data_IF_869824975916
#
_entry.id   IF_869824975916
#
_cell.length_a   1.000
_cell.length_b   1.000
_cell.length_c   1.000
_cell.angle_alpha   90.00
_cell.angle_beta   90.00
_cell.angle_gamma   90.00
#
_symmetry.space_group_name_H-M   'P 1'
#
loop_
_entity.id
_entity.type
_entity.pdbx_description
1 polymer ?
#
# COMPACT_ATOMS: atom_id res chain seq x y z
N UNK A 1 5.56 -11.31 7.87
CA UNK A 1 4.76 -11.96 6.69
C UNK A 1 5.45 -12.55 5.94
N UNK A 2 5.93 -13.38 5.12
CA UNK A 2 6.68 -13.53 4.30
C UNK A 2 6.13 -13.19 2.72
N UNK A 3 7.08 -12.01 1.95
CA UNK A 3 6.75 -11.58 1.01
C UNK A 3 7.26 -12.73 0.13
N UNK A 4 5.71 -12.56 -1.16
CA UNK A 4 5.63 -13.43 -1.91
C UNK A 4 6.80 -13.27 -2.82
N UNK A 5 7.39 -13.69 -3.72
CA UNK A 5 7.73 -13.85 -5.05
C UNK A 5 6.97 -12.90 -6.41
N UNK A 6 7.71 -11.77 -7.01
CA UNK A 6 6.96 -11.25 -8.03
C UNK A 6 7.56 -11.24 -9.43
N UNK A 7 6.98 -10.47 -10.18
CA UNK A 7 7.31 -10.98 -11.63
C UNK A 7 8.33 -9.96 -12.04
N UNK A 8 9.65 -10.06 -13.11
CA UNK A 8 10.56 -9.76 -13.77
C UNK A 8 10.44 -8.21 -13.39
N UNK A 9 9.17 -7.77 -13.88
CA UNK A 9 8.85 -6.44 -14.40
C UNK A 9 8.54 -5.84 -13.09
N UNK A 10 7.80 -6.15 -12.49
CA UNK A 10 7.46 -5.50 -10.50
C UNK A 10 8.77 -5.65 -10.39
N UNK A 11 10.12 -6.27 -10.30
CA UNK A 11 10.78 -6.60 -9.37
C UNK A 11 11.88 -5.65 -9.96
N UNK A 12 11.80 -4.84 -10.95
CA UNK A 12 12.30 -3.52 -11.85
C UNK A 12 11.83 -2.58 -11.43
N UNK A 13 10.51 -2.75 -11.25
CA UNK A 13 9.98 -1.49 -10.50
C UNK A 13 10.17 -1.23 -9.10
N UNK A 14 10.56 -2.35 -8.00
CA UNK A 14 10.89 -2.15 -6.67
C UNK A 14 12.54 -1.66 -6.68
N UNK A 15 12.84 -1.94 -7.63
CA UNK A 15 14.91 -1.75 -7.87
C UNK A 15 14.32 0.00 -7.61
N UNK A 16 13.66 0.41 -8.22
CA UNK A 16 14.14 1.65 -8.40
C UNK A 16 13.24 2.89 -7.31
N UNK A 17 12.42 2.03 -6.64
CA UNK A 17 11.60 2.49 -5.21
C UNK A 17 12.60 2.70 -4.38
N UNK A 18 12.15 4.07 -3.76
CA UNK A 18 13.29 4.69 -2.67
C UNK A 18 12.73 3.87 -1.01
N UNK A 19 13.70 4.43 0.07
CA UNK A 19 13.32 3.37 1.16
C UNK A 19 12.19 4.05 2.10
N UNK A 20 11.74 5.24 1.39
CA UNK A 20 10.21 5.50 2.19
C UNK A 20 9.54 4.54 0.96
N UNK A 21 9.32 4.74 -0.40
CA UNK A 21 8.13 3.94 -0.90
C UNK A 21 8.33 2.56 -0.33
N UNK A 22 9.42 2.09 -0.33
CA UNK A 22 9.26 0.61 0.30
C UNK A 22 8.93 0.53 1.17
N UNK A 23 9.36 1.47 2.04
CA UNK A 23 8.18 1.34 3.76
C UNK A 23 6.89 1.30 3.74
N UNK A 24 6.47 2.30 2.75
CA UNK A 24 4.87 2.66 2.91
C UNK A 24 3.96 1.27 2.12
N UNK A 25 5.13 0.80 0.76
CA UNK A 25 4.43 -0.64 0.19
C UNK A 25 4.44 -1.50 1.13
N UNK A 26 5.00 -1.94 1.95
CA UNK A 26 5.16 -3.22 2.96
C UNK A 26 4.23 -2.90 3.54
N UNK A 27 3.47 -1.19 4.16
CA UNK A 27 2.40 -1.16 5.20
C UNK A 27 1.07 -1.71 4.09
N UNK A 28 1.37 -1.12 2.79
CA UNK A 28 0.01 -1.61 2.65
C UNK A 28 0.13 -2.78 1.93
N UNK A 29 0.94 -3.67 1.66
CA UNK A 29 0.88 -5.30 1.54
C UNK A 29 0.66 -5.71 2.86
N UNK A 30 0.98 -5.19 3.88
CA UNK A 30 -0.20 -6.27 5.28
C UNK A 30 -1.30 -5.67 5.37
N UNK A 31 -1.61 -4.17 4.83
CA UNK A 31 -3.04 -4.26 5.25
C UNK A 31 -3.73 -4.98 4.02
N UNK A 32 -3.57 -5.08 3.39
CA UNK A 32 -3.55 -5.94 2.28
C UNK A 32 -5.11 -5.88 2.45
N UNK A 33 -6.19 -5.08 1.88
CA UNK A 33 -7.84 -4.71 2.29
C UNK A 33 -8.55 -6.19 0.96
N UNK A 34 -8.26 -6.12 0.11
CA UNK A 34 -8.83 -7.60 -0.91
C UNK A 34 -8.16 -8.98 -0.47
N UNK A 35 -6.87 -8.83 0.66
CA UNK A 35 -6.84 -10.36 0.73
C UNK A 35 -5.73 -10.33 -0.42
N UNK A 36 -5.80 -9.93 -1.48
CA UNK A 36 -4.39 -10.75 -2.98
C UNK A 36 -3.70 -11.14 -2.65
N UNK A 37 -3.10 -11.40 -1.55
CA UNK A 37 -1.50 -11.74 -0.92
C UNK A 37 -2.00 -13.22 -0.46
N UNK A 38 -3.36 -13.09 -0.37
CA UNK A 38 -3.55 -14.89 0.22
C UNK A 38 -4.39 -15.45 -0.96
N UNK A 39 -4.64 -14.90 -1.85
CA UNK A 39 -5.11 -15.62 -3.54
C UNK A 39 -3.99 -17.12 -3.63
N UNK A 40 -4.58 -18.33 -3.80
CA UNK A 40 -3.18 -18.87 -4.07
C UNK A 40 -3.38 -19.40 -5.51
N UNK A 41 -2.15 -19.16 -5.87
CA UNK A 41 -1.44 -18.80 -7.59
C UNK A 41 -1.19 -17.04 -7.94
N UNK A 42 -1.86 -16.25 -6.98
CA UNK A 42 -2.20 -14.57 -7.30
C UNK A 42 -1.18 -13.98 -6.37
N UNK A 43 -0.61 -14.44 -5.57
CA UNK A 43 0.45 -13.89 -4.23
C UNK A 43 0.98 -12.66 -4.76
N UNK A 44 1.57 -13.06 -6.39
CA UNK A 44 2.89 -11.97 -6.69
C UNK A 44 1.83 -10.87 -7.23
N UNK A 45 0.47 -10.71 -7.44
CA UNK A 45 -0.75 -9.10 -7.91
C UNK A 45 -0.50 -8.97 -6.35
N UNK A 46 -0.03 -8.92 -5.20
CA UNK A 46 0.13 -8.26 -4.01
C UNK A 46 1.17 -7.32 -4.07
N UNK A 47 2.41 -7.11 -5.07
CA UNK A 47 3.25 -6.12 -5.34
C UNK A 47 2.66 -4.76 -6.20
N UNK A 48 1.86 -5.36 -7.38
CA UNK A 48 1.52 -5.07 -8.45
C UNK A 48 0.21 -3.96 -8.03
N UNK A 49 -0.37 -4.27 -7.30
CA UNK A 49 -1.52 -3.70 -6.38
C UNK A 49 -1.48 -2.33 -6.27
N UNK A 50 -0.69 -2.67 -5.47
CA UNK A 50 -0.61 -1.53 -3.79
C UNK A 50 0.65 -0.42 -4.24
N UNK A 51 1.70 -0.97 -5.23
CA UNK A 51 2.81 -0.12 -6.09
C UNK A 51 1.73 1.10 -6.77
N UNK A 52 1.11 0.82 -7.36
CA UNK A 52 -0.11 2.10 -7.81
C UNK A 52 -0.44 3.32 -6.98
N UNK A 53 -0.30 3.07 -5.58
CA UNK A 53 -1.33 4.03 -4.69
C UNK A 53 -0.01 4.95 -3.99
N UNK A 54 1.70 4.43 -4.22
CA UNK A 54 2.59 4.81 -3.67
C UNK A 54 2.77 6.55 -4.05
N UNK A 55 2.76 7.10 -5.08
CA UNK A 55 2.76 8.56 -5.47
C UNK A 55 2.35 9.22 -4.91
N UNK A 56 0.51 8.83 -4.40
CA UNK A 56 -0.32 9.70 -3.84
C UNK A 56 0.03 9.83 -2.43
N UNK A 57 0.01 8.68 -1.65
CA UNK A 57 0.63 8.38 -0.37
C UNK A 57 1.99 9.37 -0.31
N UNK A 58 2.87 9.49 -0.84
CA UNK A 58 4.36 9.99 -0.71
C UNK A 58 4.26 11.61 -0.86
N UNK A 59 3.38 11.75 -1.87
CA UNK A 59 2.95 13.29 -2.28
C UNK A 59 2.58 14.21 -0.43
N UNK A 60 1.46 12.72 -0.26
CA UNK A 60 0.67 13.86 1.18
C UNK A 60 1.73 13.76 2.26
N UNK A 61 2.39 12.74 2.74
CA UNK A 61 3.53 12.76 3.41
C UNK A 61 4.42 13.75 3.33
N UNK A 62 5.32 14.48 2.02
CA UNK A 62 5.54 15.25 1.44
C UNK A 62 5.30 16.53 1.84
N UNK A 63 3.90 16.81 1.66
CA UNK A 63 3.00 18.22 2.18
C UNK A 63 2.19 18.02 3.54
N UNK A 64 2.82 16.83 4.66
CA UNK A 64 2.27 16.88 5.69
C UNK A 64 0.63 17.07 6.03
N UNK A 65 0.01 16.34 4.34
CA UNK A 65 -1.11 15.85 4.89
C UNK A 65 -1.77 14.64 5.19
N UNK A 66 -3.09 14.87 5.74
CA UNK A 66 -3.37 13.47 6.44
C UNK A 66 -3.50 12.13 5.59
N UNK A 67 -3.17 11.15 5.56
CA UNK A 67 -3.22 9.64 5.01
C UNK A 67 -4.66 9.24 4.80
N UNK A 68 -5.33 9.14 6.01
CA UNK A 68 -6.72 8.22 5.81
C UNK A 68 -7.70 8.66 4.65
N UNK A 69 -7.56 10.50 4.44
CA UNK A 69 -8.38 10.18 3.37
C UNK A 69 -7.54 9.82 1.93
N UNK A 70 -6.45 9.15 1.66
CA UNK A 70 -5.63 8.48 0.58
C UNK A 70 -6.18 6.90 0.72
N UNK A 71 -6.50 6.69 2.28
CA UNK A 71 -6.95 5.50 2.61
C UNK A 71 -8.12 4.85 2.01
N UNK A 72 -8.83 6.31 2.75
CA UNK A 72 -10.55 6.33 2.22
C UNK A 72 -10.68 6.07 0.51
N UNK A 73 -9.96 6.82 0.07
CA UNK A 73 -9.92 6.76 -1.44
C UNK A 73 -9.45 5.55 -2.06
N UNK A 74 -8.28 4.65 -1.83
CA UNK A 74 -8.22 3.33 -2.09
C UNK A 74 -8.94 2.40 -2.09
N UNK A 75 -9.43 2.19 -0.90
CA UNK A 75 -10.43 1.58 -0.35
C UNK A 75 -11.96 1.68 -1.56
N UNK A 76 -12.51 2.76 -0.95
CA UNK A 76 -13.80 3.02 -1.44
C UNK A 76 -13.58 3.76 -3.08
N UNK A 77 -12.97 4.31 -3.86
CA UNK A 77 -13.02 4.78 -5.04
C UNK A 77 -12.15 3.62 -5.97
N UNK A 78 -10.57 3.43 -5.64
CA UNK A 78 -10.03 2.58 -6.38
C UNK A 78 -10.44 1.29 -6.40
N UNK A 79 -10.78 0.99 -5.16
CA UNK A 79 -10.93 -0.95 -4.72
C UNK A 79 -12.34 -0.72 -5.19
N UNK A 80 -13.38 0.38 -4.87
CA UNK A 80 -14.58 0.44 -4.96
C UNK A 80 -15.62 -0.02 -3.91
N UNK A 81 -14.79 -0.54 -2.92
CA UNK A 81 -15.63 -0.93 -1.44
C UNK A 81 -14.83 -0.95 -0.38
N UNK A 82 -15.08 -0.21 0.58
CA UNK A 82 -14.73 -0.79 2.18
C UNK A 82 -14.83 -1.95 2.70
N UNK A 83 -14.10 -2.92 2.63
CA UNK A 83 -13.32 -3.84 3.03
C UNK A 83 -13.07 -4.10 4.28
N UNK A 84 -12.10 -3.10 5.01
CA UNK A 84 -11.76 -2.97 6.38
C UNK A 84 -12.66 -2.18 7.13
N UNK A 85 -12.06 -2.21 8.33
CA UNK A 85 -13.05 -0.92 9.18
C UNK A 85 -12.60 0.27 9.06
N UNK A 86 -13.49 1.24 9.69
CA UNK A 86 -12.62 2.75 9.50
C UNK A 86 -11.30 2.67 10.86
N UNK A 87 -11.60 2.25 11.73
CA UNK A 87 -10.43 1.81 12.62
C UNK A 87 -9.18 1.19 11.92
N UNK A 88 -9.11 0.36 11.43
CA UNK A 88 -8.06 -0.29 10.59
C UNK A 88 -7.51 0.80 9.69
N UNK A 89 -8.19 1.43 8.83
CA UNK A 89 -7.91 2.53 8.12
C UNK A 89 -7.20 3.56 8.99
N UNK A 90 -7.88 3.92 10.08
CA UNK A 90 -6.82 4.79 10.89
C UNK A 90 -5.65 4.71 11.46
N UNK A 91 -5.24 3.22 11.68
CA UNK A 91 -4.42 2.41 12.10
C UNK A 91 -3.20 2.51 10.99
N UNK A 92 -3.67 2.11 10.09
CA UNK A 92 -2.80 1.99 8.62
C UNK A 92 -2.57 3.39 8.49
N UNK A 93 -3.12 4.50 8.42
CA UNK A 93 -2.91 5.99 8.27
C UNK A 93 -2.10 6.34 9.46
N UNK A 94 -2.05 6.35 10.41
CA UNK A 94 -1.12 6.26 11.68
C UNK A 94 0.07 5.64 11.49
N UNK A 95 0.44 4.81 11.08
CA UNK A 95 1.78 4.04 10.60
C UNK A 95 2.73 4.31 9.38
N UNK A 96 1.87 5.11 8.56
CA UNK A 96 2.33 5.42 7.22
C UNK A 96 2.60 7.38 7.79
N UNK A 97 1.90 7.88 8.18
CA UNK A 97 2.22 9.11 8.99
C UNK A 97 3.59 8.85 9.72
N UNK A 98 3.89 7.68 10.54
CA UNK A 98 5.10 7.73 11.43
C UNK A 98 6.41 7.63 10.59
N UNK A 99 6.08 7.24 9.47
CA UNK A 99 7.34 6.94 8.16
C UNK A 99 7.97 8.28 7.70
N UNK A 100 9.05 8.83 8.48
CA UNK A 100 10.16 10.10 8.19
C UNK A 100 10.34 9.69 6.90
N UNK A 101 10.23 11.08 6.14
CA UNK A 101 11.27 11.43 4.38
C UNK A 101 12.50 11.69 4.92
#
# INVERSE_FOLDING_TARGET
MKIPPTTPRIQKIIQNLTPLEKEINMVLMEWDPISVGQIEGMEHNLWDEYISYLPKLKMALEKGEAIKPVLDWIEGESIGFFYTSEERRIEIANRIEMLKP
#
